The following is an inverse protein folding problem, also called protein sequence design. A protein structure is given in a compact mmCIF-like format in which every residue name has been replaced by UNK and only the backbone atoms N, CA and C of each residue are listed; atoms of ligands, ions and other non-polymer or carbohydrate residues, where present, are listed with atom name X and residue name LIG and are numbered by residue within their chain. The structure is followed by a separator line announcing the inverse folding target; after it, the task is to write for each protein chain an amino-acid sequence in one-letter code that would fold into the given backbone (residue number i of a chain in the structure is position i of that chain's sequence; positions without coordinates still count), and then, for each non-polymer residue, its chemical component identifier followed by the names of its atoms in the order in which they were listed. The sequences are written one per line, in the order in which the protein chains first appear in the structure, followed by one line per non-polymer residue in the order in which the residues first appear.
data_IF_008952453574
#
_entry.id   IF_008952453574
#
_cell.length_a   1.000
_cell.length_b   1.000
_cell.length_c   1.000
_cell.angle_alpha   90.00
_cell.angle_beta   90.00
_cell.angle_gamma   90.00
#
_symmetry.space_group_name_H-M   'P 1'
#
loop_
_entity.id
_entity.type
_entity.pdbx_description
1 polymer ?
#
# COMPACT_ATOMS: atom_id res chain seq x y z
N UNK A 1 50.77 27.46 3.25
CA UNK A 1 51.17 27.61 4.92
C UNK A 1 49.81 27.57 5.30
N UNK A 2 49.81 26.55 6.50
CA UNK A 2 48.76 26.34 7.45
C UNK A 2 47.49 26.13 7.44
N UNK A 3 46.86 25.42 7.82
CA UNK A 3 47.22 23.84 8.33
C UNK A 3 45.84 23.38 8.67
N UNK A 4 45.23 22.03 8.17
CA UNK A 4 44.17 21.26 7.83
C UNK A 4 44.28 20.80 9.77
N UNK A 5 43.07 21.04 10.65
CA UNK A 5 43.04 19.77 11.70
C UNK A 5 41.92 18.79 11.36
N UNK A 6 42.18 17.85 11.20
CA UNK A 6 41.23 16.83 11.36
C UNK A 6 40.49 16.35 12.86
N UNK A 7 39.36 15.77 12.92
CA UNK A 7 38.62 14.94 14.23
C UNK A 7 38.28 13.84 14.13
N UNK A 8 38.86 13.28 15.00
CA UNK A 8 39.20 11.93 15.24
C UNK A 8 37.85 11.18 15.36
N UNK A 9 38.25 9.41 15.18
CA UNK A 9 37.58 8.37 14.89
C UNK A 9 37.42 7.74 16.58
N UNK A 10 36.13 7.78 16.80
CA UNK A 10 35.94 6.93 18.28
C UNK A 10 35.64 5.21 18.21
N UNK A 11 37.03 4.49 17.69
CA UNK A 11 36.80 2.87 18.08
C UNK A 11 37.04 2.69 19.23
N UNK A 12 35.52 1.20 19.31
CA UNK A 12 35.02 0.51 20.64
C UNK A 12 36.06 -0.66 20.79
N UNK A 13 37.17 -0.77 21.79
CA UNK A 13 37.40 -2.08 21.90
C UNK A 13 36.67 -3.25 22.33
N UNK A 14 36.72 -4.12 21.53
CA UNK A 14 35.75 -5.56 22.54
C UNK A 14 37.02 -6.04 23.23
N UNK A 15 36.52 -6.40 24.54
CA UNK A 15 37.23 -7.21 25.21
C UNK A 15 36.65 -8.63 25.60
N UNK A 16 37.39 -9.69 25.64
CA UNK A 16 36.85 -11.43 25.63
C UNK A 16 36.47 -11.74 27.33
N UNK A 17 35.68 -11.76 27.31
CA UNK A 17 35.55 -12.54 28.90
C UNK A 17 35.67 -14.09 28.98
N UNK A 18 36.30 -13.94 29.68
CA UNK A 18 37.04 -15.69 29.81
C UNK A 18 36.05 -16.11 31.09
N UNK A 19 35.37 -17.63 30.73
CA UNK A 19 34.72 -18.54 32.20
C UNK A 19 35.72 -19.46 32.07
N UNK A 20 35.94 -19.43 33.58
CA UNK A 20 36.91 -20.58 34.39
C UNK A 20 35.89 -21.71 34.55
N UNK A 21 36.30 -22.34 34.40
CA UNK A 21 35.69 -23.69 34.79
C UNK A 21 36.00 -24.29 36.21
N UNK A 22 35.01 -24.69 37.28
CA UNK A 22 35.68 -24.90 38.38
C UNK A 22 35.04 -26.40 38.26
N UNK A 23 35.38 -27.35 38.98
CA UNK A 23 34.82 -28.37 38.84
C UNK A 23 35.43 -29.28 40.42
N UNK A 24 34.35 -29.80 41.13
CA UNK A 24 34.87 -30.85 42.62
C UNK A 24 33.74 -30.10 43.37
N UNK A 25 33.09 -31.60 44.41
CA UNK A 25 32.93 -33.14 44.06
C UNK A 25 32.32 -33.15 45.72
N UNK A 26 31.09 -34.73 45.36
CA UNK A 26 31.07 -34.89 46.84
C UNK A 26 29.04 -33.99 46.71
N UNK A 27 28.43 -35.57 46.68
CA UNK A 27 28.39 -37.02 46.99
C UNK A 27 27.25 -37.47 48.06
N UNK A 28 26.09 -37.14 47.72
CA UNK A 28 25.01 -38.00 48.21
C UNK A 28 24.23 -39.09 47.31
N UNK A 29 24.06 -40.09 47.34
CA UNK A 29 23.12 -40.74 46.46
C UNK A 29 21.64 -41.03 46.93
N UNK A 30 20.77 -40.74 46.19
CA UNK A 30 19.29 -40.94 46.46
C UNK A 30 19.40 -41.74 45.30
N UNK A 31 18.97 -43.24 45.46
CA UNK A 31 18.54 -44.15 44.59
C UNK A 31 17.17 -43.64 44.47
N UNK A 32 16.85 -44.15 43.34
CA UNK A 32 15.44 -43.96 42.08
C UNK A 32 14.81 -45.68 42.62
N UNK A 33 13.98 -44.98 43.86
CA UNK A 33 12.47 -46.13 44.01
C UNK A 33 11.68 -46.10 42.84
N UNK A 34 11.56 -46.93 42.11
CA UNK A 34 10.62 -47.11 40.75
C UNK A 34 9.38 -47.75 41.22
N UNK A 35 8.85 -46.89 41.76
CA UNK A 35 7.25 -47.67 42.14
C UNK A 35 6.38 -48.17 40.46
N UNK A 36 6.52 -49.08 40.24
CA UNK A 36 6.08 -49.88 39.50
C UNK A 36 4.51 -49.82 39.06
N UNK A 37 3.49 -48.93 39.58
CA UNK A 37 2.16 -48.98 39.75
C UNK A 37 1.45 -47.57 39.47
N UNK A 38 2.19 -46.69 38.72
CA UNK A 38 1.11 -45.99 38.06
C UNK A 38 0.74 -45.68 37.02
N UNK A 39 -0.69 -45.97 36.99
CA UNK A 39 -1.76 -46.10 35.58
C UNK A 39 -1.09 -45.03 34.50
N UNK A 40 -1.13 -45.43 33.40
CA UNK A 40 -0.61 -44.87 32.70
C UNK A 40 -1.34 -43.28 32.03
N UNK A 41 -0.46 -41.92 32.62
CA UNK A 41 -0.87 -41.09 32.10
C UNK A 41 -0.75 -40.83 30.85
N UNK A 42 -2.05 -40.50 30.50
CA UNK A 42 -2.82 -40.00 29.52
C UNK A 42 -1.86 -38.78 28.62
N UNK A 43 -0.89 -38.67 28.04
CA UNK A 43 -0.15 -37.55 27.76
C UNK A 43 -1.55 -36.49 27.08
N UNK A 44 -1.45 -35.42 27.62
CA UNK A 44 -2.02 -34.66 26.34
C UNK A 44 -2.49 -34.82 25.17
N UNK A 45 -2.98 -35.08 24.33
CA UNK A 45 -2.93 -34.36 22.73
C UNK A 45 -2.29 -33.56 23.08
N UNK A 46 -1.62 -32.78 22.11
CA UNK A 46 -1.75 -31.36 22.31
C UNK A 46 -3.65 -30.87 21.13
N UNK A 47 -4.40 -30.70 22.59
CA UNK A 47 -5.56 -29.89 22.10
C UNK A 47 -4.99 -28.97 21.19
N UNK A 48 -5.43 -28.67 19.87
CA UNK A 48 -5.32 -28.14 18.95
C UNK A 48 -5.69 -26.37 19.69
N UNK A 49 -4.58 -25.70 19.99
CA UNK A 49 -5.34 -24.40 19.97
C UNK A 49 -5.88 -23.71 19.18
N UNK A 50 -6.58 -23.14 19.94
CA UNK A 50 -7.50 -22.38 19.08
C UNK A 50 -6.83 -21.76 17.99
N UNK A 51 -7.23 -21.94 16.53
CA UNK A 51 -6.22 -21.50 15.45
C UNK A 51 -6.55 -19.88 15.68
N UNK A 52 -5.18 -18.82 15.62
CA UNK A 52 -5.59 -17.49 15.71
C UNK A 52 -5.87 -17.10 14.48
N UNK A 53 -7.71 -16.56 14.91
CA UNK A 53 -8.56 -15.90 13.90
C UNK A 53 -7.77 -14.92 12.57
N UNK A 54 -6.34 -14.31 12.95
CA UNK A 54 -6.02 -13.06 12.06
C UNK A 54 -5.03 -14.31 11.13
N UNK A 55 -4.48 -15.57 11.86
CA UNK A 55 -3.70 -15.94 11.05
C UNK A 55 -4.57 -17.30 10.13
N UNK A 56 -5.56 -17.49 10.37
CA UNK A 56 -6.42 -18.06 9.40
C UNK A 56 -6.72 -17.02 8.06
N UNK A 57 -7.13 -15.84 8.19
CA UNK A 57 -7.29 -15.00 7.68
C UNK A 57 -6.09 -14.31 6.85
N UNK A 58 -5.02 -14.41 6.94
CA UNK A 58 -3.64 -14.27 6.42
C UNK A 58 -3.25 -15.86 5.74
N UNK A 59 -3.74 -16.75 5.64
CA UNK A 59 -3.17 -18.07 5.13
C UNK A 59 -4.42 -18.16 3.78
N UNK A 60 -5.45 -17.72 4.12
CA UNK A 60 -6.68 -17.70 3.36
C UNK A 60 -6.26 -16.51 2.13
N UNK A 61 -5.89 -15.81 2.48
CA UNK A 61 -5.64 -14.26 2.10
C UNK A 61 -4.08 -14.81 0.75
N UNK A 62 -3.61 -15.50 1.57
CA UNK A 62 -1.99 -15.11 0.97
C UNK A 62 -2.24 -16.89 -0.48
N UNK A 63 -3.34 -17.35 -0.21
CA UNK A 63 -3.46 -18.59 -1.09
C UNK A 63 -4.23 -17.60 -2.09
N UNK A 64 -5.19 -17.28 -1.85
CA UNK A 64 -6.34 -16.72 -3.31
C UNK A 64 -5.19 -15.70 -3.86
N UNK A 65 -4.04 -15.00 -3.28
CA UNK A 65 -2.95 -14.09 -4.10
C UNK A 65 -2.11 -14.80 -4.91
N UNK A 66 -1.85 -16.44 -4.26
CA UNK A 66 -1.07 -17.63 -4.96
C UNK A 66 -1.93 -18.24 -6.15
N UNK A 67 -3.36 -17.77 -5.93
CA UNK A 67 -4.03 -18.71 -7.13
C UNK A 67 -3.83 -17.38 -8.09
N UNK A 68 -4.60 -16.66 -7.12
CA UNK A 68 -4.50 -15.07 -8.65
C UNK A 68 -3.36 -14.94 -9.15
N UNK A 69 -1.66 -14.50 -9.00
CA UNK A 69 -1.00 -14.59 -9.24
C UNK A 69 -0.21 -16.08 -10.49
N UNK A 70 -0.38 -17.12 -10.43
CA UNK A 70 -0.89 -18.12 -11.26
C UNK A 70 -1.51 -17.96 -12.69
N UNK A 71 -3.00 -17.38 -12.43
CA UNK A 71 -4.16 -17.66 -12.65
C UNK A 71 -4.06 -15.99 -13.88
N UNK A 72 -3.46 -15.10 -13.78
CA UNK A 72 -3.39 -13.98 -14.23
C UNK A 72 -2.98 -14.25 -15.96
N UNK A 73 -4.14 -13.78 -16.64
CA UNK A 73 -4.07 -13.42 -17.69
C UNK A 73 -2.50 -12.95 -18.56
N UNK A 74 -2.09 -12.91 -19.51
CA UNK A 74 -0.89 -12.05 -20.13
C UNK A 74 -1.15 -11.22 -20.54
N UNK A 75 -0.21 -9.98 -20.42
CA UNK A 75 -0.54 -8.73 -20.98
C UNK A 75 0.42 -8.63 -22.47
N UNK A 76 0.05 -8.28 -23.29
CA UNK A 76 0.47 -8.25 -25.20
C UNK A 76 1.48 -6.73 -25.41
N UNK A 77 1.33 -6.15 -24.70
CA UNK A 77 2.22 -4.92 -24.55
C UNK A 77 3.40 -4.89 -24.78
N UNK A 78 4.24 -3.36 -24.88
CA UNK A 78 5.59 -3.43 -24.39
C UNK A 78 5.69 -2.71 -22.99
N UNK A 79 6.54 -3.76 -22.21
CA UNK A 79 6.67 -3.08 -20.73
C UNK A 79 8.20 -2.35 -20.54
N UNK A 80 8.12 -1.05 -20.55
CA UNK A 80 9.44 -0.63 -20.24
C UNK A 80 10.60 -1.16 -18.82
N UNK A 81 11.69 -1.07 -19.13
CA UNK A 81 12.80 -1.68 -18.25
C UNK A 81 13.87 -0.97 -18.38
N UNK A 82 15.00 -1.14 -16.96
CA UNK A 82 15.99 -0.68 -17.22
C UNK A 82 16.44 1.09 -17.55
N UNK A 83 17.38 1.13 -18.29
CA UNK A 83 17.39 2.06 -18.67
C UNK A 83 15.85 3.08 -19.51
N UNK A 84 15.39 2.15 -20.05
CA UNK A 84 14.10 2.28 -20.54
C UNK A 84 12.71 2.88 -19.55
N UNK A 85 12.72 2.48 -18.29
CA UNK A 85 11.41 2.80 -17.10
C UNK A 85 11.53 4.53 -17.16
N UNK A 86 10.65 4.91 -17.55
CA UNK A 86 10.35 6.49 -17.48
C UNK A 86 10.41 7.13 -16.04
N UNK A 87 9.48 6.02 -15.56
CA UNK A 87 9.90 6.68 -13.49
C UNK A 87 10.30 5.58 -12.82
N UNK A 88 11.50 5.58 -12.42
CA UNK A 88 12.13 4.35 -11.54
C UNK A 88 11.68 4.57 -9.98
N UNK A 89 11.15 3.82 -9.42
CA UNK A 89 10.85 3.61 -8.16
C UNK A 89 11.44 2.85 -7.24
N UNK A 90 12.28 3.29 -6.14
CA UNK A 90 13.26 2.30 -5.23
C UNK A 90 13.90 1.53 -6.56
N UNK A 91 14.78 0.68 -6.06
CA UNK A 91 15.67 -0.01 -6.61
C UNK A 91 15.49 -0.94 -7.60
N UNK A 92 13.85 -1.58 -7.93
CA UNK A 92 12.94 -2.52 -8.94
C UNK A 92 12.12 -2.20 -9.73
N UNK A 93 11.04 -1.11 -9.30
CA UNK A 93 10.41 -0.51 -9.31
C UNK A 93 10.38 -0.08 -10.61
N UNK A 94 9.28 0.38 -11.77
CA UNK A 94 9.44 1.16 -13.22
C UNK A 94 7.65 1.49 -12.92
N UNK A 95 7.78 2.69 -12.61
CA UNK A 95 6.40 3.12 -12.93
C UNK A 95 5.89 3.65 -14.46
N UNK A 96 5.17 3.24 -15.67
CA UNK A 96 4.65 3.70 -16.92
C UNK A 96 3.70 4.32 -16.92
N UNK A 97 3.22 5.14 -17.46
CA UNK A 97 1.80 5.84 -18.10
C UNK A 97 1.62 5.36 -19.66
N UNK A 98 0.69 4.52 -20.34
CA UNK A 98 -0.01 4.23 -21.42
C UNK A 98 -1.43 4.30 -21.65
N UNK A 99 -2.11 5.31 -22.06
CA UNK A 99 -3.19 5.22 -22.57
C UNK A 99 -3.85 4.90 -23.58
N UNK A 100 -2.94 4.13 -24.28
CA UNK A 100 -3.20 3.31 -25.46
C UNK A 100 -3.10 2.07 -25.13
N UNK A 101 -2.69 1.09 -23.88
CA UNK A 101 -2.50 0.07 -23.30
C UNK A 101 -3.65 -0.55 -22.99
N UNK A 102 -4.25 -1.98 -23.36
CA UNK A 102 -5.53 -2.13 -22.97
C UNK A 102 -5.01 -3.59 -22.49
N UNK A 103 -5.67 -3.61 -21.12
CA UNK A 103 -5.39 -4.66 -20.38
C UNK A 103 -6.38 -5.98 -20.02
N UNK A 104 -6.04 -6.83 -20.23
CA UNK A 104 -6.61 -7.86 -20.22
C UNK A 104 -7.47 -8.13 -18.91
N UNK A 105 -9.15 -8.59 -19.35
CA UNK A 105 -9.95 -8.93 -18.18
C UNK A 105 -9.59 -9.79 -17.32
N UNK A 106 -10.37 -9.67 -16.19
CA UNK A 106 -9.73 -10.52 -14.89
C UNK A 106 -10.59 -11.67 -15.41
N UNK A 107 -9.82 -13.29 -15.32
CA UNK A 107 -10.22 -14.63 -15.76
C UNK A 107 -11.19 -14.62 -14.39
N UNK A 108 -12.61 -15.07 -14.80
CA UNK A 108 -14.03 -15.47 -13.97
C UNK A 108 -13.54 -16.13 -12.77
N UNK A 109 -12.37 -17.44 -12.88
CA UNK A 109 -11.61 -18.28 -11.78
C UNK A 109 -11.13 -17.88 -10.45
N UNK A 110 -10.35 -15.93 -11.08
CA UNK A 110 -9.93 -15.38 -10.04
C UNK A 110 -11.31 -14.93 -8.93
N UNK A 111 -12.42 -14.11 -9.54
CA UNK A 111 -13.45 -13.81 -9.04
C UNK A 111 -13.43 -14.27 -8.50
N UNK A 112 -14.34 -16.03 -8.63
CA UNK A 112 -15.01 -16.73 -7.92
C UNK A 112 -14.08 -17.11 -6.81
N UNK A 113 -12.37 -17.47 -7.02
CA UNK A 113 -11.54 -17.37 -5.65
C UNK A 113 -11.81 -16.48 -4.68
N UNK A 114 -12.15 -15.04 -5.44
CA UNK A 114 -12.11 -13.57 -4.32
C UNK A 114 -13.26 -13.58 -3.69
N UNK A 115 -14.63 -13.99 -4.15
CA UNK A 115 -15.77 -14.50 -3.49
C UNK A 115 -15.70 -15.35 -1.86
N UNK A 116 -14.70 -16.62 -2.59
CA UNK A 116 -14.49 -17.49 -1.39
C UNK A 116 -13.78 -16.97 -0.22
N UNK A 117 -12.46 -16.24 -0.91
CA UNK A 117 -12.02 -15.21 0.14
C UNK A 117 -13.00 -14.51 1.08
N UNK A 118 -13.56 -13.80 0.63
CA UNK A 118 -14.64 -12.99 0.62
C UNK A 118 -15.45 -13.67 1.90
N UNK A 119 -15.82 -14.42 1.79
CA UNK A 119 -16.85 -15.73 2.28
C UNK A 119 -16.23 -15.72 3.25
N UNK A 120 -14.86 -16.11 3.50
CA UNK A 120 -14.09 -16.72 4.48
C UNK A 120 -14.01 -15.28 5.80
N UNK A 121 -13.32 -14.35 5.23
CA UNK A 121 -13.05 -13.28 5.92
C UNK A 121 -14.17 -12.41 6.65
N UNK A 122 -15.28 -12.53 5.92
CA UNK A 122 -16.80 -12.14 6.37
C UNK A 122 -17.07 -12.91 7.78
N UNK A 123 -16.86 -14.27 7.54
CA UNK A 123 -17.22 -14.80 8.81
C UNK A 123 -15.89 -14.73 10.18
N UNK A 124 -15.02 -14.88 9.37
CA UNK A 124 -14.12 -14.19 10.69
C UNK A 124 -14.18 -12.77 11.23
N UNK A 125 -14.42 -12.22 10.68
CA UNK A 125 -14.45 -10.75 10.89
C UNK A 125 -16.09 -10.42 11.79
N UNK A 126 -17.07 -11.26 11.60
CA UNK A 126 -18.23 -11.21 11.91
C UNK A 126 -17.90 -12.09 13.09
N UNK A 127 -17.28 -12.88 13.90
CA UNK A 127 -16.72 -13.59 14.98
C UNK A 127 -15.94 -12.67 15.72
N UNK A 128 -15.05 -11.80 14.68
CA UNK A 128 -13.75 -10.53 15.34
C UNK A 128 -13.47 -9.62 14.94
N UNK A 129 -15.20 -8.75 15.29
CA UNK A 129 -15.03 -7.41 14.78
C UNK A 129 -14.01 -6.65 15.18
N UNK A 130 -13.60 -6.68 16.08
CA UNK A 130 -12.25 -5.90 17.13
C UNK A 130 -10.74 -5.81 16.17
N UNK A 131 -10.61 -7.03 15.31
CA UNK A 131 -9.71 -7.35 14.13
C UNK A 131 -9.54 -6.12 13.26
N UNK A 132 -8.05 -5.51 12.97
CA UNK A 132 -8.21 -4.37 12.71
C UNK A 132 -7.49 -4.94 11.08
N UNK A 133 -6.69 -5.67 10.97
CA UNK A 133 -6.33 -6.68 9.78
C UNK A 133 -7.90 -7.16 9.03
N UNK A 134 -7.96 -8.29 9.40
CA UNK A 134 -9.00 -8.78 9.05
C UNK A 134 -10.10 -7.67 8.60
N UNK A 135 -10.80 -6.57 9.19
CA UNK A 135 -11.25 -5.42 8.68
C UNK A 135 -11.39 -4.45 7.45
N UNK A 136 -9.45 -4.71 7.49
CA UNK A 136 -8.68 -4.17 6.28
C UNK A 136 -9.11 -4.46 5.35
N UNK A 137 -8.45 -6.02 4.96
CA UNK A 137 -8.60 -7.11 3.88
C UNK A 137 -9.93 -7.11 3.27
N UNK A 138 -11.23 -7.17 4.76
CA UNK A 138 -11.98 -7.15 3.84
C UNK A 138 -12.97 -6.31 2.91
N UNK A 139 -12.12 -4.68 3.33
CA UNK A 139 -12.66 -3.47 2.87
C UNK A 139 -11.83 -3.34 1.44
N UNK A 140 -10.87 -3.74 1.52
CA UNK A 140 -9.81 -3.85 0.14
C UNK A 140 -10.58 -5.14 -0.70
N UNK A 141 -10.91 -5.94 -0.45
CA UNK A 141 -11.53 -7.09 -1.26
C UNK A 141 -12.89 -6.22 -1.98
N UNK A 142 -13.67 -6.10 -1.05
CA UNK A 142 -14.86 -5.68 -1.36
C UNK A 142 -14.74 -4.44 -2.72
N UNK A 143 -13.69 -3.20 -1.94
CA UNK A 143 -13.54 -2.54 -3.22
C UNK A 143 -12.75 -3.24 -4.57
N UNK A 144 -12.04 -4.41 -4.39
CA UNK A 144 -11.09 -4.71 -5.83
C UNK A 144 -12.44 -5.72 -6.41
N UNK A 145 -13.76 -6.26 -5.75
CA UNK A 145 -14.74 -6.88 -6.50
C UNK A 145 -16.11 -5.77 -6.79
N UNK A 146 -15.54 -4.40 -6.72
CA UNK A 146 -16.54 -3.11 -7.61
C UNK A 146 -17.66 -2.97 -6.44
N UNK A 147 -17.91 -3.43 -5.23
CA UNK A 147 -18.77 -3.30 -4.16
C UNK A 147 -18.06 -2.24 -2.84
N UNK A 148 -18.07 -1.50 -3.08
CA UNK A 148 -17.53 0.10 -1.97
C UNK A 148 -18.73 -0.06 -1.06
N UNK A 149 -20.02 -0.26 -1.29
CA UNK A 149 -20.91 -0.16 -0.56
C UNK A 149 -21.18 -1.28 0.47
N UNK A 150 -21.24 -2.35 0.07
CA UNK A 150 -19.84 -3.59 1.19
C UNK A 150 -19.19 -3.30 2.30
N UNK A 151 -17.98 -2.61 1.44
CA UNK A 151 -16.79 -1.94 2.03
C UNK A 151 -17.20 -1.02 3.26
N UNK A 152 -18.34 -0.12 3.17
CA UNK A 152 -18.59 0.74 3.89
C UNK A 152 -19.29 0.01 4.72
N UNK A 153 -20.09 -0.84 4.73
CA UNK A 153 -21.33 -1.93 6.07
C UNK A 153 -19.82 -2.18 6.67
N UNK A 154 -18.57 -2.98 6.55
CA UNK A 154 -17.67 -3.97 7.04
C UNK A 154 -17.23 -2.20 8.07
N UNK A 155 -17.18 -1.30 7.28
CA UNK A 155 -16.00 -0.19 7.75
C UNK A 155 -16.74 -0.04 8.99
N UNK A 156 -18.51 0.16 9.02
CA UNK A 156 -19.22 0.76 9.96
C UNK A 156 -19.61 -0.21 10.87
N UNK A 157 -19.18 -1.81 10.67
CA UNK A 157 -19.70 -3.13 11.81
C UNK A 157 -18.34 -2.99 12.72
N UNK A 158 -17.08 -2.33 11.84
CA UNK A 158 -15.41 -2.79 12.56
C UNK A 158 -15.76 -2.08 14.14
N UNK A 159 -15.05 -2.72 15.30
CA UNK A 159 -14.95 -2.57 16.63
C UNK A 159 -13.18 -2.13 17.17
N UNK A 160 -12.80 -2.16 15.93
CA UNK A 160 -11.33 -1.98 16.27
C UNK A 160 -11.29 -0.44 16.81
N UNK A 161 -10.27 -0.33 17.99
CA UNK A 161 -10.29 0.94 18.59
C UNK A 161 -9.52 2.16 18.09
N UNK A 162 -9.98 3.33 18.32
CA UNK A 162 -9.00 4.42 17.24
C UNK A 162 -9.69 4.52 16.34
N UNK A 163 -9.07 5.17 15.30
CA UNK A 163 -9.35 5.80 14.33
C UNK A 163 -9.58 4.76 13.06
N UNK A 164 -8.96 3.93 13.27
CA UNK A 164 -9.48 2.79 11.82
C UNK A 164 -10.47 2.42 11.56
N UNK A 165 -11.67 1.87 11.85
CA UNK A 165 -12.93 2.16 11.10
C UNK A 165 -13.84 3.12 10.31
N UNK A 166 -12.85 4.08 11.14
CA UNK A 166 -13.37 5.87 10.82
C UNK A 166 -12.45 5.70 8.87
N UNK A 167 -10.90 5.47 8.86
CA UNK A 167 -10.67 5.18 8.06
C UNK A 167 -10.84 4.51 7.12
N UNK A 168 -11.21 3.28 7.07
CA UNK A 168 -11.76 2.32 6.27
C UNK A 168 -13.30 2.77 5.57
N UNK A 169 -14.02 3.43 6.56
CA UNK A 169 -15.35 4.02 6.22
C UNK A 169 -14.84 5.42 4.79
N UNK A 170 -13.98 6.32 5.53
CA UNK A 170 -13.76 7.45 4.36
C UNK A 170 -13.04 6.70 3.28
N UNK A 171 -12.04 6.11 2.96
CA UNK A 171 -12.19 5.17 1.72
C UNK A 171 -13.12 4.29 0.90
N UNK A 172 -14.11 4.00 1.77
CA UNK A 172 -15.25 3.13 1.30
C UNK A 172 -15.77 4.57 0.97
N UNK A 173 -16.43 5.53 1.51
CA UNK A 173 -16.92 6.47 1.16
C UNK A 173 -16.20 7.04 -0.72
N UNK A 174 -15.16 7.36 -0.27
CA UNK A 174 -14.58 7.42 -1.90
C UNK A 174 -14.23 6.70 -2.83
N UNK A 175 -14.21 5.57 -2.71
CA UNK A 175 -14.72 4.51 -3.80
C UNK A 175 -15.97 4.60 -4.07
N UNK A 176 -17.46 5.09 -3.28
CA UNK A 176 -18.26 5.61 -3.67
C UNK A 176 -18.73 6.70 -4.30
N UNK A 177 -17.85 7.46 -4.69
CA UNK A 177 -17.53 8.88 -4.67
C UNK A 177 -18.12 9.88 -4.18
N UNK A 178 -18.68 9.81 -2.65
CA UNK A 178 -19.63 10.47 -1.67
C UNK A 178 -18.24 11.44 -1.19
N UNK A 179 -17.66 12.30 -1.73
CA UNK A 179 -16.46 12.89 -1.16
C UNK A 179 -16.83 13.98 -0.16
N UNK A 180 -17.73 14.59 -0.17
CA UNK A 180 -17.84 15.27 0.51
C UNK A 180 -18.00 14.56 2.34
N UNK A 181 -19.04 13.45 2.33
CA UNK A 181 -18.96 12.17 3.59
C UNK A 181 -17.36 12.02 3.58
N UNK A 182 -16.47 11.31 2.72
CA UNK A 182 -15.51 11.21 2.59
C UNK A 182 -14.33 12.02 3.92
N UNK A 183 -14.23 13.05 3.18
CA UNK A 183 -13.81 14.26 3.52
C UNK A 183 -14.03 14.91 5.42
N UNK A 184 -15.10 14.94 5.18
CA UNK A 184 -15.62 14.94 6.48
C UNK A 184 -15.71 13.73 7.31
N UNK A 185 -15.56 12.70 7.20
CA UNK A 185 -14.70 11.48 7.97
C UNK A 185 -13.23 11.66 8.42
N UNK A 186 -12.45 12.15 7.23
CA UNK A 186 -10.90 12.16 7.55
C UNK A 186 -10.41 13.34 8.42
N UNK A 187 -11.63 14.77 8.17
CA UNK A 187 -11.19 15.66 9.22
C UNK A 187 -11.83 15.14 10.62
N UNK A 188 -12.40 14.31 11.29
CA UNK A 188 -12.48 14.25 12.31
C UNK A 188 -11.69 12.82 12.39
N UNK A 189 -10.72 12.42 11.91
CA UNK A 189 -9.75 11.41 12.16
C UNK A 189 -8.57 11.76 12.05
N UNK A 190 -8.25 13.49 11.71
CA UNK A 190 -7.38 14.51 11.35
C UNK A 190 -7.25 15.08 12.91
N UNK A 191 -8.46 15.56 13.96
CA UNK A 191 -8.85 15.95 15.03
C UNK A 191 -8.23 14.67 16.45
N UNK A 192 -8.28 13.81 15.89
CA UNK A 192 -7.82 12.75 17.15
C UNK A 192 -6.35 12.43 17.25
N UNK A 193 -5.94 12.37 15.74
CA UNK A 193 -4.51 12.12 15.42
C UNK A 193 -3.58 12.89 16.39
N UNK A 194 -2.10 12.26 16.85
CA UNK A 194 -1.54 12.59 17.51
C UNK A 194 -1.06 14.35 16.45
N UNK A 195 -0.13 15.02 17.44
CA UNK A 195 0.56 16.19 15.87
C UNK A 195 1.50 15.54 15.02
N UNK A 196 2.18 14.29 15.91
CA UNK A 196 3.05 13.73 14.53
C UNK A 196 2.40 12.96 13.42
N UNK A 197 1.41 12.17 14.08
CA UNK A 197 0.85 11.53 13.02
C UNK A 197 -0.14 12.04 11.88
N UNK A 198 -0.73 13.53 12.69
CA UNK A 198 -1.77 14.08 11.61
C UNK A 198 -0.38 14.59 10.46
N UNK A 199 0.64 15.42 11.40
CA UNK A 199 1.66 15.61 9.50
C UNK A 199 2.33 14.43 8.94
N UNK A 200 2.28 13.49 9.38
CA UNK A 200 2.18 12.48 8.07
C UNK A 200 0.94 12.01 7.73
N UNK A 201 0.20 12.36 8.19
CA UNK A 201 -1.07 12.10 7.34
C UNK A 201 -1.19 13.05 6.45
N UNK A 202 -1.01 14.02 6.73
CA UNK A 202 -0.75 15.74 5.95
C UNK A 202 0.16 15.63 4.72
N UNK A 203 0.91 14.62 4.88
CA UNK A 203 2.38 14.94 4.08
C UNK A 203 2.12 14.93 2.80
N UNK A 204 2.48 15.97 2.32
CA UNK A 204 2.34 15.91 0.37
C UNK A 204 3.28 15.70 -0.34
N UNK A 205 4.78 15.60 0.63
CA UNK A 205 5.90 15.06 -0.07
C UNK A 205 6.04 14.48 -0.94
N UNK A 206 5.27 13.29 -1.09
CA UNK A 206 5.14 12.47 -2.12
C UNK A 206 4.64 12.95 -3.73
N UNK A 207 3.98 13.63 -3.64
CA UNK A 207 3.44 14.96 -4.76
C UNK A 207 3.76 15.64 -5.74
N UNK A 208 4.78 16.62 -4.57
CA UNK A 208 5.19 17.97 -4.93
C UNK A 208 6.81 17.97 -5.90
N UNK A 209 6.92 18.88 -7.06
CA UNK A 209 7.86 18.91 -7.48
C UNK A 209 8.90 19.49 -6.42
N UNK A 210 10.30 19.22 -6.74
CA UNK A 210 11.58 19.79 -6.31
C UNK A 210 11.81 21.23 -5.82
N UNK A 211 10.91 22.20 -6.63
CA UNK A 211 10.86 23.99 -6.36
C UNK A 211 9.26 23.88 -5.26
N UNK A 212 8.49 23.14 -5.45
CA UNK A 212 7.40 23.51 -4.32
C UNK A 212 8.02 22.69 -2.94
N UNK A 213 8.78 21.39 -3.29
CA UNK A 213 9.02 21.16 -2.01
C UNK A 213 9.96 21.70 -1.21
N UNK A 214 10.87 22.06 -1.36
CA UNK A 214 11.67 22.83 -0.71
C UNK A 214 11.24 24.50 -0.69
N UNK A 215 9.63 24.83 -0.97
CA UNK A 215 8.69 25.72 0.23
C UNK A 215 8.15 25.03 1.30
N UNK A 216 7.61 23.48 0.71
CA UNK A 216 7.05 23.19 1.91
C UNK A 216 7.60 22.88 2.94
N UNK A 217 9.25 21.62 2.72
CA UNK A 217 9.56 21.41 3.49
C UNK A 217 10.18 22.77 4.86
N UNK A 218 10.51 23.93 4.26
CA UNK A 218 10.56 25.55 5.08
C UNK A 218 9.48 25.50 5.97
N UNK A 219 8.48 25.16 5.85
CA UNK A 219 7.02 25.30 6.38
C UNK A 219 7.03 24.48 7.28
N UNK A 220 7.12 24.39 8.30
CA UNK A 220 6.90 23.53 9.63
C UNK A 220 5.35 23.20 9.60
N UNK A 221 4.91 21.55 9.51
CA UNK A 221 3.71 20.81 9.93
C UNK A 221 3.44 21.75 11.39
N UNK A 222 2.34 21.94 10.84
CA UNK A 222 0.73 22.17 12.41
C UNK A 222 1.19 24.08 12.37
N UNK A 223 1.86 24.87 11.69
CA UNK A 223 1.51 26.49 11.48
C UNK A 223 0.36 26.91 10.77
N UNK A 224 0.41 28.08 10.80
CA UNK A 224 -0.80 28.80 10.05
C UNK A 224 -0.28 28.56 8.44
N UNK A 225 1.04 29.30 8.40
CA UNK A 225 1.47 29.01 6.75
C UNK A 225 1.60 27.87 6.40
N UNK A 226 1.61 26.87 6.92
CA UNK A 226 1.78 25.04 6.39
C UNK A 226 0.16 24.91 6.29
N UNK A 227 -0.64 25.42 6.80
CA UNK A 227 -2.07 25.07 6.42
C UNK A 227 -2.85 26.32 5.61
N UNK A 228 -2.57 27.22 5.59
CA UNK A 228 -2.91 28.06 4.38
C UNK A 228 -1.74 27.53 2.46
N UNK A 229 -1.02 26.92 2.68
CA UNK A 229 -0.40 26.36 1.78
C UNK A 229 -1.10 25.04 1.10
N UNK A 230 -1.14 24.39 2.35
CA UNK A 230 -1.71 23.01 1.54
C UNK A 230 -3.64 23.18 1.32
N UNK A 231 -4.16 24.02 2.20
CA UNK A 231 -5.14 24.28 1.78
C UNK A 231 -5.11 24.88 0.41
N UNK A 232 -4.86 25.69 -0.66
CA UNK A 232 -3.97 26.21 -1.49
C UNK A 232 -3.67 25.24 -2.36
N UNK A 233 -2.98 24.26 -2.27
CA UNK A 233 -2.63 22.98 -3.25
C UNK A 233 -3.50 22.02 -3.31
N UNK A 234 -4.65 22.13 -2.07
CA UNK A 234 -5.97 21.16 -2.26
C UNK A 234 -6.91 21.75 -2.83
N UNK A 235 -6.84 23.19 -2.82
CA UNK A 235 -7.67 23.43 -3.64
C UNK A 235 -7.60 23.53 -5.07
N UNK A 236 -6.48 23.85 -5.90
CA UNK A 236 -6.13 23.98 -7.05
C UNK A 236 -5.60 21.81 -7.88
N UNK A 237 -5.65 21.02 -6.82
CA UNK A 237 -5.60 20.07 -7.06
C UNK A 237 -7.29 19.62 -7.65
N UNK A 238 -7.95 19.94 -7.52
CA UNK A 238 -9.78 19.44 -7.27
C UNK A 238 -9.26 19.59 -9.36
N UNK A 239 -10.20 18.13 -9.63
CA UNK A 239 -10.51 18.19 -11.39
C UNK A 239 -11.47 18.98 -11.23
N UNK A 240 -12.47 19.06 -10.27
CA UNK A 240 -13.83 19.65 -10.68
C UNK A 240 -14.28 20.51 -9.63
N UNK A 241 -14.13 21.63 -9.58
CA UNK A 241 -14.23 22.89 -8.48
C UNK A 241 -15.98 23.16 -8.16
N UNK A 242 -16.81 22.64 -9.57
CA UNK A 242 -18.32 22.45 -8.66
C UNK A 242 -19.08 21.27 -8.00
N UNK A 243 -17.86 20.65 -7.70
CA UNK A 243 -18.14 19.17 -7.17
C UNK A 243 -18.43 19.50 -5.72
N UNK A 244 -19.13 18.93 -4.86
CA UNK A 244 -19.31 18.74 -3.22
C UNK A 244 -17.79 18.07 -2.75
N UNK A 245 -17.47 18.18 -1.78
CA UNK A 245 -16.00 18.02 -1.86
C UNK A 245 -14.82 17.87 -2.81
N UNK A 246 -14.09 17.72 -1.77
CA UNK A 246 -12.55 17.59 -2.73
C UNK A 246 -12.35 16.35 -2.58
N UNK A 247 -12.44 15.65 -3.96
CA UNK A 247 -11.77 14.54 -4.52
C UNK A 247 -10.01 13.82 -4.22
N UNK A 248 -9.58 14.93 -4.81
CA UNK A 248 -8.09 14.84 -4.58
C UNK A 248 -7.96 14.47 -3.27
N UNK A 249 -8.07 15.71 -2.45
CA UNK A 249 -8.16 15.53 -1.11
C UNK A 249 -8.14 13.91 -0.47
N UNK A 250 -9.43 13.48 -0.84
CA UNK A 250 -9.58 12.33 -0.33
C UNK A 250 -9.49 11.20 -0.95
N UNK A 251 -8.97 11.45 -2.19
CA UNK A 251 -7.86 10.40 -2.81
C UNK A 251 -6.93 10.30 -1.79
N UNK A 252 -5.79 10.96 -1.55
CA UNK A 252 -4.76 11.02 -0.82
C UNK A 252 -4.94 10.43 0.47
N UNK A 253 -6.21 10.82 1.53
CA UNK A 253 -6.62 10.12 2.45
C UNK A 253 -6.28 8.51 2.38
N UNK A 254 -7.61 8.38 1.26
CA UNK A 254 -7.64 6.95 1.33
C UNK A 254 -6.59 5.82 0.27
N UNK A 255 -6.00 6.55 -0.08
CA UNK A 255 -4.02 6.23 -0.59
C UNK A 255 -3.62 5.83 0.46
N UNK A 256 -3.76 6.57 1.58
CA UNK A 256 -2.73 6.51 2.91
C UNK A 256 -3.44 5.66 3.60
N UNK A 257 -4.51 5.12 3.93
CA UNK A 257 -5.13 4.29 4.19
C UNK A 257 -5.18 2.91 3.81
N UNK A 258 -5.42 2.82 2.04
CA UNK A 258 -4.96 1.56 1.76
C UNK A 258 -3.71 0.72 1.48
N UNK A 259 -2.56 1.86 1.53
CA UNK A 259 -1.42 1.68 1.90
C UNK A 259 -1.09 0.69 3.32
N UNK A 260 -2.06 0.89 4.40
CA UNK A 260 -1.79 0.70 5.86
C UNK A 260 -2.49 -0.73 5.50
N UNK A 261 -3.54 -0.78 5.06
CA UNK A 261 -4.38 -2.33 4.65
C UNK A 261 -3.39 -3.18 4.30
N UNK A 262 -2.32 -2.50 3.50
CA UNK A 262 -1.98 -3.81 2.66
C UNK A 262 -0.54 -3.96 3.62
N UNK A 263 0.49 -3.68 4.58
CA UNK A 263 0.73 -3.51 5.57
C UNK A 263 0.52 -4.78 5.86
N UNK A 264 1.57 -5.59 6.57
CA UNK A 264 1.51 -7.07 6.73
C UNK A 264 0.77 -8.40 5.86
N UNK A 265 -0.10 -7.79 4.69
CA UNK A 265 -0.25 -8.92 3.28
C UNK A 265 0.19 -8.61 2.52
N UNK A 266 -0.04 -10.19 2.08
CA UNK A 266 0.68 -10.40 0.64
C UNK A 266 0.11 -9.36 -0.37
N UNK A 267 0.35 -9.08 -1.62
CA UNK A 267 0.32 -7.97 -2.45
C UNK A 267 0.20 -9.04 -3.51
N UNK A 268 -0.58 -8.23 -4.42
CA UNK A 268 -0.57 -8.81 -5.74
C UNK A 268 0.60 -9.41 -6.90
N UNK A 269 1.70 -8.51 -6.31
CA UNK A 269 3.52 -8.85 -6.92
C UNK A 269 4.18 -10.28 -6.01
N UNK A 270 3.27 -10.75 -5.02
CA UNK A 270 4.09 -11.50 -4.43
C UNK A 270 5.44 -11.62 -3.24
N UNK A 271 5.83 -10.46 -3.16
CA UNK A 271 7.49 -10.14 -2.43
C UNK A 271 6.84 -9.46 -0.90
N UNK A 272 5.45 -9.47 -0.65
CA UNK A 272 4.65 -8.40 0.50
C UNK A 272 4.81 -7.18 0.14
N UNK A 273 4.02 -5.88 0.78
CA UNK A 273 4.07 -4.75 0.16
C UNK A 273 5.70 -4.14 0.98
N UNK A 274 6.38 -3.75 -0.06
CA UNK A 274 7.61 -3.17 0.61
C UNK A 274 7.88 -1.15 0.14
N UNK A 275 8.05 -0.48 0.99
CA UNK A 275 8.39 0.85 0.90
C UNK A 275 7.80 1.63 -0.48
N UNK A 276 8.62 0.97 -1.22
CA UNK A 276 8.90 1.14 -2.76
C UNK A 276 7.26 1.31 -3.59
N UNK A 277 6.74 -0.24 -3.38
CA UNK A 277 4.90 -0.40 -3.62
C UNK A 277 4.53 0.32 -2.64
N UNK A 278 4.51 1.15 -1.75
CA UNK A 278 3.85 1.78 -0.67
C UNK A 278 3.98 3.06 -1.69
N UNK A 279 5.69 3.61 -2.18
CA UNK A 279 5.24 4.66 -2.55
C UNK A 279 4.74 4.74 -3.75
N UNK A 280 4.54 3.91 -4.84
CA UNK A 280 4.17 3.77 -6.67
C UNK A 280 2.22 4.23 -5.62
N UNK A 281 1.74 3.20 -4.86
CA UNK A 281 0.58 3.40 -4.50
C UNK A 281 0.37 4.89 -4.15
N UNK A 282 0.97 5.28 -3.08
CA UNK A 282 0.53 6.74 -2.81
C UNK A 282 0.84 7.67 -3.93
N UNK A 283 1.72 7.66 -4.43
CA UNK A 283 1.85 8.65 -5.66
C UNK A 283 1.04 8.13 -6.92
N UNK A 284 0.44 7.01 -7.54
CA UNK A 284 -0.23 6.82 -8.64
C UNK A 284 -1.61 6.02 -8.11
N UNK A 285 -1.88 5.55 -7.51
CA UNK A 285 -3.27 4.68 -7.17
C UNK A 285 -2.66 3.70 -6.96
N UNK A 286 -3.78 2.56 -6.24
CA UNK A 286 -3.59 1.00 -6.36
C UNK A 286 -4.02 0.62 -7.92
N UNK A 287 -3.62 -0.28 -8.50
CA UNK A 287 -4.30 -0.99 -9.76
C UNK A 287 -5.40 -0.91 -9.56
N UNK A 288 -6.16 -1.41 -10.68
CA UNK A 288 -7.49 -1.78 -10.67
C UNK A 288 -7.45 -3.43 -11.80
N UNK A 289 -6.56 -3.21 -12.36
CA UNK A 289 -5.85 -4.88 -13.41
C UNK A 289 -4.98 -5.22 -12.89
N UNK A 290 -4.75 -6.44 -13.32
CA UNK A 290 -3.36 -7.06 -13.42
C UNK A 290 -3.46 -8.22 -14.43
N UNK A 291 -1.84 -8.60 -14.79
CA UNK A 291 -1.53 -9.16 -15.60
C UNK A 291 -0.06 -9.30 -15.47
N UNK A 292 -0.04 -11.00 -16.16
CA UNK A 292 1.19 -11.05 -16.21
C UNK A 292 2.15 -10.87 -17.44
N UNK A 293 3.52 -10.88 -17.10
CA UNK A 293 4.37 -10.46 -18.22
C UNK A 293 5.33 -11.95 -18.47
N UNK A 294 5.53 -11.99 -20.33
CA UNK A 294 6.38 -13.23 -20.67
C UNK A 294 5.69 -14.69 -20.58
N UNK A 295 6.66 -15.68 -21.14
CA UNK A 295 5.99 -16.97 -20.98
C UNK A 295 5.71 -17.27 -19.56
N UNK A 296 4.33 -17.82 -19.40
CA UNK A 296 3.70 -18.26 -18.16
C UNK A 296 4.92 -19.63 -18.16
N UNK A 297 5.53 -19.77 -17.17
CA UNK A 297 6.13 -20.92 -16.26
C UNK A 297 5.64 -22.28 -17.08
N UNK A 298 6.13 -22.85 -17.78
CA UNK A 298 5.42 -24.24 -18.48
C UNK A 298 4.93 -24.97 -17.57
N UNK A 299 4.32 -25.68 -17.39
CA UNK A 299 4.09 -27.14 -16.32
C UNK A 299 5.51 -27.96 -16.34
N UNK A 300 5.79 -28.23 -15.04
CA UNK A 300 6.64 -29.06 -14.74
C UNK A 300 6.88 -30.34 -15.89
N UNK A 301 7.24 -30.34 -16.92
CA UNK A 301 7.45 -31.42 -17.79
C UNK A 301 8.69 -31.60 -17.35
N UNK A 302 8.81 -32.75 -16.47
CA UNK A 302 10.39 -33.55 -16.22
C UNK A 302 11.58 -33.01 -17.70
N UNK A 303 12.54 -33.35 -17.00
CA UNK A 303 13.88 -33.19 -17.67
C UNK A 303 14.00 -31.37 -18.25
N UNK A 304 14.60 -30.93 -17.28
CA UNK A 304 15.51 -29.71 -18.08
C UNK A 304 16.75 -29.53 -16.67
N UNK A 305 18.14 -30.10 -17.13
CA UNK A 305 19.18 -29.94 -16.85
C UNK A 305 19.59 -28.31 -16.47
N UNK A 306 19.94 -28.80 -15.04
CA UNK A 306 21.31 -27.56 -14.32
C UNK A 306 20.95 -26.13 -14.44
N UNK A 307 19.57 -25.80 -13.69
CA UNK A 307 19.88 -24.16 -13.30
C UNK A 307 18.99 -24.05 -12.03
N UNK A 308 19.70 -24.21 -10.89
CA UNK A 308 18.95 -23.42 -9.63
C UNK A 308 16.96 -23.43 -9.90
N UNK A 309 17.18 -24.91 -9.31
CA UNK A 309 15.68 -25.55 -9.14
C UNK A 309 15.85 -25.40 -7.85
N UNK A 310 15.86 -23.88 -7.18
CA UNK A 310 15.42 -24.38 -5.40
C UNK A 310 13.89 -24.36 -5.20
N UNK A 311 12.63 -25.18 -4.22
CA UNK A 311 11.91 -25.67 -3.84
C UNK A 311 11.44 -24.36 -3.72
N UNK A 312 10.61 -23.47 -4.58
CA UNK A 312 10.29 -22.20 -3.76
C UNK A 312 8.71 -21.95 -4.80
N UNK A 313 8.00 -21.26 -3.84
CA UNK A 313 6.58 -21.34 -4.46
C UNK A 313 6.39 -20.45 -6.18
N UNK A 314 5.70 -21.48 -6.54
CA UNK A 314 5.78 -20.84 -8.46
C UNK A 314 5.20 -19.92 -8.29
N UNK A 315 4.15 -19.44 -7.60
CA UNK A 315 3.69 -18.14 -7.75
C UNK A 315 4.69 -16.78 -7.64
N UNK A 316 5.80 -16.80 -6.99
CA UNK A 316 6.66 -16.03 -7.53
C UNK A 316 7.96 -15.45 -8.36
N UNK A 317 7.65 -16.90 -9.03
CA UNK A 317 8.44 -16.55 -10.47
C UNK A 317 7.26 -15.89 -11.41
N UNK A 318 6.45 -15.58 -11.27
CA UNK A 318 5.47 -14.62 -12.27
C UNK A 318 5.97 -13.22 -12.15
N UNK A 319 5.76 -12.47 -13.12
CA UNK A 319 6.20 -11.09 -12.68
C UNK A 319 4.91 -10.71 -13.25
N UNK A 320 4.61 -10.06 -12.21
CA UNK A 320 3.36 -9.52 -12.45
C UNK A 320 3.08 -7.81 -12.70
N UNK A 321 2.66 -7.54 -13.70
CA UNK A 321 1.85 -5.74 -14.00
C UNK A 321 0.64 -5.37 -13.44
N UNK A 322 0.52 -4.12 -12.67
CA UNK A 322 -0.18 -3.84 -12.21
C UNK A 322 -0.73 -2.52 -13.65
N UNK A 323 -2.03 -2.22 -13.20
CA UNK A 323 -2.44 -1.11 -14.21
C UNK A 323 -3.52 -0.49 -13.64
N UNK A 324 -3.19 0.66 -12.70
CA UNK A 324 -4.27 2.00 -12.36
C UNK A 324 -5.11 2.39 -13.49
N UNK A 325 -6.27 3.05 -13.20
CA UNK A 325 -7.38 3.47 -14.10
C UNK A 325 -6.85 4.70 -14.78
N UNK A 326 -7.26 4.85 -16.44
CA UNK A 326 -6.67 5.97 -17.28
C UNK A 326 -7.88 6.30 -17.72
N UNK A 327 -8.10 7.44 -17.97
CA UNK A 327 -6.97 8.53 -18.48
C UNK A 327 -6.96 9.22 -16.83
N UNK A 328 -5.42 9.31 -16.49
CA UNK A 328 -5.02 9.76 -15.41
C UNK A 328 -4.43 11.56 -15.30
N UNK A 329 -4.05 12.71 -14.39
CA UNK A 329 -3.16 13.53 -14.52
C UNK A 329 -2.50 14.00 -13.70
N UNK A 330 -1.63 15.23 -13.87
CA UNK A 330 -0.60 15.61 -12.62
C UNK A 330 -1.48 15.74 -11.12
N UNK A 331 -1.37 15.13 -10.30
CA UNK A 331 -2.06 15.08 -8.64
C UNK A 331 -2.15 16.25 -8.66
N UNK A 332 -0.35 16.80 -8.33
CA UNK A 332 -0.45 17.92 -8.07
C UNK A 332 -0.12 18.73 -8.45
N UNK A 333 -0.76 20.23 -9.08
CA UNK A 333 -0.03 21.22 -9.95
C UNK A 333 1.38 21.69 -9.44
N UNK A 334 1.80 22.37 -10.74
CA UNK A 334 3.46 22.69 -10.30
C UNK A 334 3.90 23.88 -9.80
N UNK A 335 4.75 24.05 -8.91
CA UNK A 335 5.06 25.09 -8.34
C UNK A 335 4.72 27.05 -9.26
N UNK A 336 4.90 26.98 -10.30
CA UNK A 336 4.18 28.05 -11.41
C UNK A 336 2.81 28.33 -10.98
N UNK A 337 2.16 27.00 -11.01
CA UNK A 337 0.55 27.15 -10.59
C UNK A 337 0.51 27.91 -9.36
N UNK A 338 1.06 26.92 -8.20
CA UNK A 338 0.40 27.36 -7.37
C UNK A 338 0.97 28.83 -6.93
N UNK A 339 1.89 29.18 -7.09
CA UNK A 339 2.47 30.82 -6.97
C UNK A 339 1.68 31.73 -7.82
N UNK A 340 2.00 31.72 -9.04
CA UNK A 340 1.40 32.93 -9.76
C UNK A 340 0.22 31.88 -11.00
N UNK A 341 -1.02 31.79 -9.96
CA UNK A 341 -2.39 31.16 -11.11
C UNK A 341 -2.63 31.95 -12.25
N UNK A 342 -2.53 32.92 -12.22
CA UNK A 342 -3.08 33.74 -13.19
C UNK A 342 -1.94 34.12 -14.50
N UNK A 343 -0.46 33.21 -14.22
CA UNK A 343 0.26 33.96 -15.51
C UNK A 343 0.33 31.81 -15.93
N UNK A 344 -0.17 30.98 -15.36
CA UNK A 344 -0.15 29.38 -16.10
C UNK A 344 -1.06 29.63 -17.00
N UNK A 345 -0.76 28.40 -17.97
CA UNK A 345 -1.74 28.27 -19.34
C UNK A 345 -1.90 26.27 -18.75
N UNK A 346 -2.74 26.16 -20.06
CA UNK A 346 -3.15 24.87 -20.14
C UNK A 346 -1.89 23.80 -20.46
N UNK A 347 -0.85 24.14 -20.80
CA UNK A 347 0.52 23.38 -20.18
C UNK A 347 1.17 23.11 -18.87
N UNK A 348 0.96 23.85 -18.39
CA UNK A 348 1.53 23.58 -16.99
C UNK A 348 0.61 22.65 -16.08
N UNK A 349 -0.82 22.45 -17.12
CA UNK A 349 -1.50 21.49 -15.90
C UNK A 349 -1.82 20.50 -16.74
N UNK A 350 -1.22 20.05 -17.52
CA UNK A 350 -1.46 19.23 -18.90
C UNK A 350 -0.07 18.18 -18.83
N UNK A 351 1.23 18.56 -18.58
CA UNK A 351 2.26 18.21 -18.21
C UNK A 351 2.47 17.02 -17.72
N UNK A 352 1.93 15.62 -18.23
CA UNK A 352 2.36 14.26 -18.20
C UNK A 352 3.81 14.12 -18.36
N UNK A 353 4.90 14.78 -18.91
CA UNK A 353 5.87 14.42 -19.22
C UNK A 353 7.03 13.67 -17.99
N UNK A 354 7.43 12.21 -18.16
CA UNK A 354 8.82 12.20 -17.38
C UNK A 354 9.40 12.93 -16.89
N UNK A 355 9.73 13.30 -15.56
CA UNK A 355 9.93 12.49 -14.58
C UNK A 355 8.19 12.77 -14.02
N UNK A 356 7.35 11.88 -13.88
CA UNK A 356 5.99 11.85 -13.88
C UNK A 356 6.08 11.60 -11.82
N UNK A 357 5.87 12.96 -11.08
CA UNK A 357 6.28 12.97 -10.13
C UNK A 357 4.73 12.56 -9.17
N UNK A 358 3.41 12.32 -9.70
CA UNK A 358 2.16 11.81 -9.20
C UNK A 358 0.87 11.74 -10.44
N UNK A 359 -0.01 10.66 -10.27
CA UNK A 359 -0.93 10.82 -10.89
C UNK A 359 -2.25 10.69 -10.41
N UNK A 360 -3.35 10.85 -10.57
CA UNK A 360 -4.44 10.79 -10.23
C UNK A 360 -5.33 10.89 -11.49
N UNK A 361 -6.51 9.57 -11.38
CA UNK A 361 -7.45 9.20 -12.46
C UNK A 361 -8.73 9.79 -11.08
N UNK A 362 -10.05 10.45 -11.87
CA UNK A 362 -10.97 10.94 -11.18
C UNK A 362 -12.03 9.90 -12.00
N UNK A 363 -12.69 9.10 -11.20
CA UNK A 363 -13.48 7.91 -11.42
C UNK A 363 -15.07 8.19 -12.07
N UNK A 364 -15.09 10.04 -12.27
CA UNK A 364 -16.41 10.34 -13.25
C UNK A 364 -15.49 10.93 -14.56
N UNK A 365 -14.11 11.23 -15.04
CA UNK A 365 -13.79 11.85 -15.84
C UNK A 365 -13.05 10.58 -16.60
N UNK A 366 -14.54 10.79 -17.71
CA UNK A 366 -13.79 9.32 -19.29
C UNK A 366 -12.86 9.91 -19.73
N UNK A 367 -12.85 11.12 -19.83
CA UNK A 367 -11.73 12.23 -21.19
C UNK A 367 -11.21 13.12 -20.30
N UNK A 368 -10.23 14.02 -20.15
CA UNK A 368 -9.69 14.69 -20.05
C UNK A 368 -8.93 15.68 -20.98
N UNK A 369 -9.16 16.88 -21.28
CA UNK A 369 -9.63 18.38 -22.17
C UNK A 369 -8.25 18.68 -22.15
N UNK A 370 -7.20 19.55 -22.71
CA UNK A 370 -6.45 20.39 -22.02
C UNK A 370 -7.34 21.42 -22.57
N UNK A 371 -8.02 22.75 -21.99
CA UNK A 371 -8.38 23.66 -22.29
C UNK A 371 -7.61 24.72 -22.62
N UNK A 372 -7.07 25.30 -23.69
CA UNK A 372 -6.25 26.37 -24.03
C UNK A 372 -6.55 27.65 -23.00
N UNK A 373 -7.67 27.91 -22.38
CA UNK A 373 -7.85 28.68 -21.48
C UNK A 373 -8.12 28.70 -19.96
N UNK A 374 -8.15 28.11 -19.43
CA UNK A 374 -8.25 28.41 -17.88
C UNK A 374 -8.41 29.82 -17.31
N UNK A 375 -8.69 30.78 -18.30
CA UNK A 375 -9.58 31.95 -17.22
C UNK A 375 -10.19 32.13 -16.87
N UNK A 376 -10.97 31.49 -16.80
CA UNK A 376 -12.59 30.26 -16.10
C UNK A 376 -12.58 30.91 -14.59
N UNK A 377 -11.73 30.47 -14.20
CA UNK A 377 -11.25 30.33 -12.44
C UNK A 377 -11.34 31.29 -11.67
N UNK A 378 -10.28 32.93 -12.74
CA UNK A 378 -9.56 33.50 -11.68
C UNK A 378 -10.28 35.07 -12.79
N UNK A 379 -11.04 34.86 -12.49
CA UNK A 379 -12.20 36.52 -12.29
C UNK A 379 -13.03 36.76 -11.28
#
# INVERSE_FOLDING_TARGET
MKRLRALPYLSVPLAPLLVALAASGTGAGAQIVTDSTAAPRTVPTLAELPEDPRALAQTAQSDFERFRRLNLPRYRGKVPRGRACPEPVGLTWCYWYDTTASMPAEPEKIAESRRALLTKLDSLGDAHPGDNWISGQRVRYYIEDGRPAKALEVARACKTVGWWCEALAGLSLHEMRRYAESEATFDRILTRLSPRERCTWRDLTPYLDEDTRRVYIRTQCGTPERDAFEARVWWFARTRYGMAGNDSRTEHFSRLTYAMIMRDAMSAYGRGFDEAERELMIRFGWPRQWATEGLQPAPPSGMMMGGMNAPGDPSMRVSVIGAEPVPAHRFIPPSNVLTSPAASDSIDWAVQLPPVIARYHPPYAKHLLMLEHQQGLFR
#
